data_IF_124345758526
#
_entry.id   IF_124345758526
#
_cell.length_a   1.000
_cell.length_b   1.000
_cell.length_c   1.000
_cell.angle_alpha   90.00
_cell.angle_beta   90.00
_cell.angle_gamma   90.00
#
_symmetry.space_group_name_H-M   'P 1'
#
loop_
_entity.id
_entity.type
_entity.pdbx_description
1 polymer ?
#
# COMPACT_ATOMS: atom_id res chain seq x y z
N UNK A 1 -41.97 -36.90 -22.63
CA UNK A 1 -40.89 -36.56 -21.37
C UNK A 1 -40.08 -35.70 -21.23
N UNK A 2 -40.53 -34.67 -21.39
CA UNK A 2 -39.85 -33.35 -20.70
C UNK A 2 -38.44 -33.28 -20.33
N UNK A 3 -37.28 -33.01 -20.82
CA UNK A 3 -35.77 -32.51 -20.36
C UNK A 3 -35.49 -31.52 -20.28
N UNK A 4 -36.11 -30.54 -19.24
CA UNK A 4 -35.83 -29.17 -18.65
C UNK A 4 -34.23 -29.28 -18.69
N UNK A 5 -33.47 -29.11 -19.39
CA UNK A 5 -32.35 -28.33 -18.94
C UNK A 5 -32.07 -27.30 -18.21
N UNK A 6 -32.31 -27.28 -16.86
CA UNK A 6 -31.77 -25.51 -16.10
C UNK A 6 -30.21 -25.77 -16.34
N UNK A 7 -29.87 -25.07 -17.43
CA UNK A 7 -28.50 -24.49 -17.74
C UNK A 7 -28.32 -23.56 -16.56
N UNK A 8 -27.22 -24.30 -15.71
CA UNK A 8 -26.53 -23.57 -14.66
C UNK A 8 -25.91 -22.13 -15.27
N UNK A 9 -26.90 -20.91 -15.18
CA UNK A 9 -26.08 -20.04 -15.24
C UNK A 9 -24.44 -19.78 -14.24
N UNK A 10 -23.36 -19.57 -15.24
CA UNK A 10 -22.32 -20.20 -14.34
C UNK A 10 -21.68 -18.61 -14.47
N UNK A 11 -22.28 -17.92 -13.14
CA UNK A 11 -21.70 -16.82 -13.04
C UNK A 11 -20.36 -16.93 -13.24
N UNK A 12 -19.61 -16.19 -13.97
CA UNK A 12 -17.96 -16.41 -14.50
C UNK A 12 -17.79 -14.67 -13.81
N UNK A 13 -17.24 -15.16 -12.47
CA UNK A 13 -17.03 -13.24 -12.65
C UNK A 13 -15.39 -13.34 -12.30
N UNK A 14 -15.17 -13.35 -14.14
CA UNK A 14 -13.99 -13.08 -14.57
C UNK A 14 -13.75 -11.77 -15.18
N UNK A 15 -14.34 -10.55 -15.14
CA UNK A 15 -14.28 -9.41 -15.40
C UNK A 15 -13.07 -9.08 -14.64
N UNK A 16 -11.53 -9.35 -15.34
CA UNK A 16 -10.78 -8.88 -15.01
C UNK A 16 -10.37 -7.20 -15.98
N UNK A 17 -9.89 -6.11 -15.02
CA UNK A 17 -9.84 -4.85 -16.04
C UNK A 17 -8.75 -4.95 -16.87
N UNK A 18 -8.80 -4.46 -17.98
CA UNK A 18 -7.99 -3.97 -18.84
C UNK A 18 -6.86 -3.60 -18.54
N UNK A 19 -5.47 -4.26 -19.00
CA UNK A 19 -4.23 -3.17 -18.40
C UNK A 19 -4.45 -1.62 -19.16
N UNK A 20 -4.85 -1.30 -19.94
CA UNK A 20 -5.44 0.01 -20.32
C UNK A 20 -6.58 0.81 -19.74
N UNK A 21 -7.15 0.17 -18.93
CA UNK A 21 -8.26 0.74 -18.07
C UNK A 21 -7.51 0.99 -16.46
N UNK A 22 -6.53 0.05 -16.30
CA UNK A 22 -5.59 0.42 -15.28
C UNK A 22 -5.08 1.53 -15.58
N UNK A 23 -4.42 1.52 -16.48
CA UNK A 23 -3.30 2.36 -16.58
C UNK A 23 -3.89 4.10 -16.57
N UNK A 24 -5.21 4.13 -17.65
CA UNK A 24 -6.12 5.72 -17.38
C UNK A 24 -6.05 5.83 -15.90
N UNK A 25 -6.47 4.84 -15.09
CA UNK A 25 -7.03 5.06 -13.70
C UNK A 25 -5.64 5.34 -13.15
N UNK A 26 -4.46 4.64 -13.44
CA UNK A 26 -3.36 5.40 -12.29
C UNK A 26 -2.70 6.89 -12.66
N UNK A 27 -3.04 7.52 -14.29
CA UNK A 27 -3.17 8.66 -14.18
C UNK A 27 -3.76 9.62 -13.44
N UNK A 28 -4.93 9.54 -13.41
CA UNK A 28 -6.12 10.16 -12.85
C UNK A 28 -5.84 10.05 -11.27
N UNK A 29 -5.36 8.93 -10.92
CA UNK A 29 -4.80 8.94 -9.01
C UNK A 29 -3.46 9.83 -9.14
N UNK A 30 -2.42 9.26 -9.83
CA UNK A 30 -1.51 10.44 -9.49
C UNK A 30 -1.10 11.63 -9.63
N UNK A 31 -2.18 12.29 -10.58
CA UNK A 31 -2.47 13.91 -10.36
C UNK A 31 -3.11 14.34 -8.95
N UNK A 32 -3.94 13.89 -8.03
CA UNK A 32 -4.49 13.88 -7.04
C UNK A 32 -3.64 13.29 -5.87
N UNK A 33 -2.73 12.51 -5.84
CA UNK A 33 -2.00 12.17 -4.81
C UNK A 33 -0.57 13.28 -4.82
N UNK A 34 -0.16 13.67 -5.84
CA UNK A 34 0.94 14.86 -5.32
C UNK A 34 0.23 15.77 -4.49
N UNK A 35 -1.27 16.21 -4.54
CA UNK A 35 -1.95 17.36 -3.76
C UNK A 35 -1.78 16.95 -2.06
N UNK A 36 -2.03 15.66 -2.07
CA UNK A 36 -2.51 15.34 -1.14
C UNK A 36 -1.43 14.55 -0.27
N UNK A 37 0.22 14.52 -0.40
CA UNK A 37 1.30 13.97 -0.12
C UNK A 37 1.01 12.66 0.00
N UNK A 38 0.33 11.79 -0.90
CA UNK A 38 -0.05 10.05 -0.66
C UNK A 38 1.34 9.82 -1.52
N UNK A 39 1.99 8.64 -0.88
CA UNK A 39 2.74 7.63 -1.33
C UNK A 39 2.44 6.15 -1.98
N UNK A 40 2.24 5.99 -3.14
CA UNK A 40 1.66 4.76 -3.33
C UNK A 40 3.08 3.70 -3.85
N UNK A 41 2.31 2.80 -2.68
CA UNK A 41 3.24 1.86 -2.16
C UNK A 41 2.68 0.44 -3.43
N UNK A 42 1.84 -0.09 -3.46
CA UNK A 42 1.02 -0.80 -4.38
C UNK A 42 -0.37 -0.35 -5.23
N UNK A 43 0.03 -1.18 -6.30
CA UNK A 43 -1.55 -0.94 -6.87
C UNK A 43 -1.75 -2.52 -7.17
N UNK A 44 -3.42 -2.91 -7.16
CA UNK A 44 -4.08 -4.01 -7.49
C UNK A 44 -5.22 -3.45 -8.70
N UNK A 45 -5.47 -5.02 -9.21
CA UNK A 45 -6.23 -4.69 -10.04
C UNK A 45 -7.21 -6.48 -9.49
N UNK A 46 -8.21 -6.69 -8.79
CA UNK A 46 -8.79 -7.49 -8.15
C UNK A 46 -10.54 -7.34 -8.41
N UNK A 47 -10.81 -8.29 -7.54
CA UNK A 47 -12.65 -8.45 -8.23
C UNK A 47 -12.96 -8.98 -6.31
N UNK A 48 -13.68 -8.21 -6.28
CA UNK A 48 -14.72 -8.21 -4.78
C UNK A 48 -16.13 -8.70 -5.52
N UNK A 49 -16.68 -9.26 -5.17
CA UNK A 49 -18.12 -10.03 -5.00
C UNK A 49 -18.59 -9.73 -6.12
N UNK A 50 -17.63 -10.37 -7.68
CA UNK A 50 -18.25 -10.10 -8.86
C UNK A 50 -17.86 -8.53 -9.61
N UNK A 51 -17.16 -7.63 -8.67
CA UNK A 51 -17.08 -6.51 -9.03
C UNK A 51 -15.63 -6.23 -9.26
N UNK A 52 -15.16 -5.54 -10.50
CA UNK A 52 -13.47 -5.43 -10.64
C UNK A 52 -13.37 -4.37 -9.87
N UNK A 53 -12.27 -4.11 -9.07
CA UNK A 53 -11.95 -3.43 -8.30
C UNK A 53 -10.27 -2.76 -8.72
N UNK A 54 -10.11 -2.01 -8.30
CA UNK A 54 -8.42 -1.18 -7.93
C UNK A 54 -8.30 -0.92 -6.50
N UNK A 55 -7.32 -2.01 -5.95
CA UNK A 55 -7.18 -1.15 -4.64
C UNK A 55 -5.76 -0.60 -4.51
N UNK A 56 -5.32 0.50 -3.91
CA UNK A 56 -4.17 1.39 -3.75
C UNK A 56 -3.74 0.69 -2.03
N UNK A 57 -2.57 0.45 -2.21
CA UNK A 57 -1.75 0.49 -1.00
C UNK A 57 -0.69 1.72 -1.00
N UNK A 58 -1.40 2.88 -0.06
CA UNK A 58 -0.66 4.16 0.15
C UNK A 58 -0.28 4.16 1.55
N UNK A 59 0.84 5.36 1.56
CA UNK A 59 1.30 5.89 2.51
C UNK A 59 1.03 7.17 2.39
N UNK A 60 0.00 7.80 3.90
CA UNK A 60 -0.41 9.15 3.80
C UNK A 60 0.66 9.98 4.21
N UNK A 61 0.07 11.02 3.98
CA UNK A 61 1.20 12.41 4.82
C UNK A 61 1.35 12.51 6.21
N UNK A 62 0.28 11.38 7.04
CA UNK A 62 0.95 11.23 8.37
C UNK A 62 1.81 10.01 8.66
N UNK A 63 2.35 9.61 7.96
CA UNK A 63 2.75 8.07 7.83
C UNK A 63 2.23 6.97 7.90
N UNK A 64 0.85 7.34 7.56
CA UNK A 64 -0.19 5.63 7.98
C UNK A 64 -0.20 5.29 6.55
N UNK A 65 -0.31 3.65 6.94
CA UNK A 65 -0.31 2.77 5.37
C UNK A 65 -1.43 2.67 5.28
N UNK A 66 -2.39 2.99 4.25
CA UNK A 66 -3.90 2.44 4.17
C UNK A 66 -4.04 2.27 3.04
N UNK A 67 -5.17 1.59 2.74
CA UNK A 67 -5.69 0.50 1.52
C UNK A 67 -6.78 1.51 1.03
N UNK A 68 -6.98 1.80 -0.24
CA UNK A 68 -8.33 2.79 -0.39
C UNK A 68 -8.20 1.60 -1.94
N UNK A 69 -10.12 1.48 -2.18
CA UNK A 69 -10.33 0.97 -3.20
C UNK A 69 -11.22 1.71 -4.34
N UNK A 70 -10.97 1.56 -4.91
CA UNK A 70 -11.95 2.06 -6.54
C UNK A 70 -12.64 1.22 -7.21
N UNK A 71 -13.79 1.81 -7.75
CA UNK A 71 -14.73 0.75 -8.71
C UNK A 71 -13.87 1.26 -9.90
N UNK A 72 -13.58 -0.23 -10.90
CA UNK A 72 -12.87 -0.25 -11.90
C UNK A 72 -13.38 0.43 -13.11
N UNK A 73 -14.97 0.89 -12.97
CA UNK A 73 -15.85 1.42 -13.91
C UNK A 73 -15.86 2.53 -14.13
N UNK A 74 -16.15 2.79 -12.91
CA UNK A 74 -16.51 4.68 -12.36
C UNK A 74 -15.62 5.53 -11.90
N UNK A 75 -14.21 4.66 -11.42
CA UNK A 75 -13.12 5.48 -11.33
C UNK A 75 -13.78 5.85 -9.44
N UNK A 76 -14.43 5.87 -9.18
CA UNK A 76 -15.45 6.19 -7.63
C UNK A 76 -14.41 5.22 -6.76
N UNK A 77 -13.93 6.30 -5.45
CA UNK A 77 -13.27 5.49 -4.26
C UNK A 77 -14.63 4.78 -3.77
N UNK A 78 -14.65 3.59 -3.84
CA UNK A 78 -15.49 2.70 -2.44
C UNK A 78 -15.30 2.97 -1.23
N UNK A 79 -16.32 3.21 -0.42
CA UNK A 79 -16.37 3.76 0.65
C UNK A 79 -14.97 2.52 1.21
N UNK A 80 -14.82 3.69 2.66
CA UNK A 80 -13.43 3.19 3.28
C UNK A 80 -13.82 1.91 3.72
N UNK A 81 -13.50 0.78 4.26
CA UNK A 81 -13.58 -0.21 4.66
C UNK A 81 -12.95 0.45 6.24
N UNK A 82 -13.83 0.33 7.46
CA UNK A 82 -12.70 0.50 8.65
C UNK A 82 -11.76 -0.20 8.79
N UNK A 83 -10.31 1.06 8.74
CA UNK A 83 -9.31 0.25 9.43
C UNK A 83 -9.45 -0.61 10.55
N UNK A 84 -8.81 -2.32 10.00
CA UNK A 84 -8.84 -3.47 10.47
C UNK A 84 -7.82 -2.93 11.46
N UNK A 85 -7.96 -2.77 12.62
CA UNK A 85 -6.67 -3.01 13.90
C UNK A 85 -5.97 -3.60 13.54
N UNK A 86 -4.75 -3.98 13.29
CA UNK A 86 -3.79 -5.31 13.10
C UNK A 86 -3.41 -5.31 14.60
N UNK A 87 -3.77 -6.07 15.46
CA UNK A 87 -3.76 -5.62 17.39
C UNK A 87 -2.43 -6.82 17.49
N UNK A 88 -1.59 -7.46 16.33
CA UNK A 88 -0.61 -8.66 16.66
C UNK A 88 0.44 -7.72 15.78
N UNK A 89 1.47 -6.90 16.77
CA UNK A 89 2.62 -7.59 17.88
C UNK A 89 2.66 -6.55 18.71
N UNK A 90 2.10 -6.78 19.82
CA UNK A 90 2.07 -6.55 21.49
C UNK A 90 2.08 -7.57 22.36
N UNK A 91 2.66 -8.21 22.31
CA UNK A 91 3.46 -8.98 23.71
C UNK A 91 4.63 -9.93 23.23
N UNK A 92 5.66 -8.99 23.93
CA UNK A 92 7.23 -9.76 24.51
C UNK A 92 7.14 -8.96 25.47
N UNK A 93 6.73 -8.54 26.29
CA UNK A 93 7.07 -8.17 27.86
C UNK A 93 8.75 -8.32 28.36
N UNK A 94 10.04 -7.43 28.39
CA UNK A 94 10.26 -7.51 29.20
C UNK A 94 11.47 -8.39 29.66
N UNK A 95 12.98 -8.35 29.49
CA UNK A 95 13.75 -9.02 30.44
C UNK A 95 15.11 -7.91 30.80
N UNK A 96 14.49 -7.51 31.85
CA UNK A 96 15.81 -6.08 32.10
C UNK A 96 16.91 -7.40 32.59
N UNK A 97 18.02 -7.29 32.51
CA UNK A 97 19.29 -8.00 32.66
C UNK A 97 20.23 -7.38 32.46
N UNK A 98 21.52 -6.47 32.68
CA UNK A 98 22.59 -6.74 33.18
C UNK A 98 24.33 -6.55 31.83
N UNK A 99 24.79 -5.79 31.91
CA UNK A 99 25.94 -5.64 31.61
C UNK A 99 26.46 -4.70 30.77
N UNK A 100 26.70 -3.72 31.74
CA UNK A 100 27.70 -2.26 30.81
C UNK A 100 29.06 -2.62 30.71
N UNK A 101 29.24 -2.21 29.75
CA UNK A 101 30.94 -1.99 29.43
C UNK A 101 30.86 -0.62 28.90
N UNK A 102 31.68 0.42 29.11
CA UNK A 102 31.93 1.67 28.82
C UNK A 102 33.47 1.43 28.40
N UNK A 103 33.62 2.01 27.16
CA UNK A 103 35.00 2.03 26.13
C UNK A 103 34.78 3.65 25.69
N UNK A 104 35.35 4.65 26.42
CA UNK A 104 35.72 5.78 26.08
C UNK A 104 36.47 5.74 25.19
N UNK A 105 36.87 5.98 24.07
CA UNK A 105 38.35 5.97 22.76
C UNK A 105 37.64 7.47 22.23
N UNK A 106 38.21 8.66 22.72
CA UNK A 106 39.62 9.44 22.28
C UNK A 106 39.33 10.35 21.44
N UNK A 107 39.49 11.31 21.80
CA UNK A 107 39.21 12.56 21.11
C UNK A 107 40.77 12.40 20.44
N UNK A 108 40.16 12.95 18.90
CA UNK A 108 41.83 14.05 17.50
C UNK A 108 40.81 14.71 17.19
N UNK A 109 40.01 15.54 17.46
CA UNK A 109 40.21 17.01 16.93
C UNK A 109 41.94 17.09 15.86
N UNK A 110 42.18 17.13 14.97
CA UNK A 110 43.60 18.56 14.36
C UNK A 110 42.85 18.61 12.65
N UNK A 111 41.72 19.23 12.20
CA UNK A 111 43.06 20.50 11.95
C UNK A 111 43.30 20.38 10.03
N UNK A 112 43.20 21.39 9.35
CA UNK A 112 43.56 22.13 7.88
C UNK A 112 43.38 21.27 6.87
N UNK A 113 42.13 21.38 6.31
CA UNK A 113 42.82 22.96 4.92
C UNK A 113 44.52 22.29 4.14
N UNK A 114 43.91 21.87 2.89
CA UNK A 114 44.55 22.71 1.61
C UNK A 114 43.67 22.34 0.51
N UNK A 115 43.46 23.54 -0.22
CA UNK A 115 42.83 23.70 -1.65
C UNK A 115 44.47 22.59 -2.25
N UNK A 116 43.76 22.01 -3.60
CA UNK A 116 44.83 22.02 -4.58
C UNK A 116 43.58 22.37 -5.85
N UNK A 117 44.19 23.09 -6.61
CA UNK A 117 43.70 23.32 -8.25
C UNK A 117 44.00 22.45 -9.37
N UNK A 118 43.43 21.96 -9.70
CA UNK A 118 43.35 22.87 -11.29
C UNK A 118 41.95 22.30 -12.71
#
# INVERSE_FOLDING_TARGET
>A
MLLLFSGMAQASCSDKPSAATFFKFMKEVKKNAHQRGDTLLKASAINKECKPVFELKILDAHGRVINRYYDAVTYKELYKPKPILNNNDRDKSDSSSGGGRSSSRDDDDDDDNDDDDD
#
